data_IF_159816028349
#
_entry.id   IF_159816028349
#
_cell.length_a   1.000
_cell.length_b   1.000
_cell.length_c   1.000
_cell.angle_alpha   90.00
_cell.angle_beta   90.00
_cell.angle_gamma   90.00
#
_symmetry.space_group_name_H-M   'P 1'
#
loop_
_entity.id
_entity.type
_entity.pdbx_description
1 polymer ?
#
# COMPACT_ATOMS: atom_id res chain seq x y z
N UNK A 1 3.56 9.25 -21.24
CA UNK A 1 2.75 9.94 -21.03
C UNK A 1 3.56 11.06 -20.13
N UNK A 2 2.82 12.48 -20.31
CA UNK A 2 3.85 13.56 -19.47
C UNK A 2 2.34 13.95 -18.45
N UNK A 3 2.72 13.66 -17.12
CA UNK A 3 1.63 14.22 -16.40
C UNK A 3 1.64 15.57 -16.26
N UNK A 4 0.26 16.58 -16.65
CA UNK A 4 0.31 17.76 -16.58
C UNK A 4 0.59 18.77 -14.87
N UNK A 5 0.16 17.74 -14.00
CA UNK A 5 0.18 18.27 -12.49
C UNK A 5 0.97 17.64 -11.53
N UNK A 6 2.10 17.16 -12.18
CA UNK A 6 3.10 16.67 -11.33
C UNK A 6 4.62 16.39 -12.27
N UNK A 7 5.06 17.09 -13.70
CA UNK A 7 6.10 17.18 -14.43
C UNK A 7 6.52 15.63 -14.19
N UNK A 8 5.91 14.37 -13.97
CA UNK A 8 6.35 13.50 -14.10
C UNK A 8 6.00 12.16 -15.24
N UNK A 9 7.02 11.42 -16.22
CA UNK A 9 6.65 10.65 -17.41
C UNK A 9 6.22 9.36 -16.73
N UNK A 10 5.23 8.66 -17.29
CA UNK A 10 4.97 7.63 -17.66
C UNK A 10 4.58 6.48 -18.00
N UNK A 11 4.28 5.30 -18.42
CA UNK A 11 4.52 4.31 -19.32
C UNK A 11 2.99 3.93 -19.31
N UNK A 12 1.93 4.05 -20.34
CA UNK A 12 0.59 3.47 -20.95
C UNK A 12 1.01 2.36 -21.88
N UNK A 13 -0.38 1.57 -22.06
CA UNK A 13 -0.46 0.55 -23.21
C UNK A 13 0.52 -0.71 -22.74
N UNK A 14 1.12 -0.64 -21.19
CA UNK A 14 1.88 -1.80 -20.87
C UNK A 14 0.72 -2.85 -19.99
N UNK A 15 1.01 -4.15 -19.82
CA UNK A 15 0.65 -4.92 -19.16
C UNK A 15 0.88 -5.16 -17.91
N UNK A 16 -0.69 -4.55 -17.11
CA UNK A 16 -0.63 -4.58 -15.63
C UNK A 16 -1.14 -6.13 -15.40
N UNK A 17 -0.09 -6.33 -13.94
CA UNK A 17 -0.89 -7.48 -13.32
C UNK A 17 -1.91 -7.41 -12.12
N UNK A 18 -1.86 -6.16 -12.00
CA UNK A 18 -3.22 -5.55 -10.77
C UNK A 18 -2.57 -6.24 -9.34
N UNK A 19 -1.68 -6.50 -9.43
CA UNK A 19 -1.66 -7.30 -7.60
C UNK A 19 -0.77 -6.21 -7.22
N UNK A 20 -0.83 -5.37 -5.87
CA UNK A 20 -0.30 -5.19 -5.11
C UNK A 20 0.50 -5.95 -3.93
N UNK A 21 0.64 -6.95 -4.32
CA UNK A 21 1.92 -7.65 -3.83
C UNK A 21 3.12 -7.95 -4.76
N UNK A 22 2.56 -8.66 -5.64
CA UNK A 22 3.38 -8.94 -6.52
C UNK A 22 4.45 -8.37 -7.84
N UNK A 23 3.84 -7.12 -8.06
CA UNK A 23 4.92 -6.21 -8.60
C UNK A 23 4.73 -4.83 -8.10
N UNK A 24 6.16 -4.24 -8.19
CA UNK A 24 6.21 -2.48 -7.63
C UNK A 24 5.76 -1.57 -8.72
N UNK A 25 5.68 -1.46 -9.89
CA UNK A 25 4.37 -1.24 -10.69
C UNK A 25 3.06 -0.75 -10.46
N UNK A 26 2.66 -1.85 -10.33
CA UNK A 26 0.90 -1.95 -9.96
C UNK A 26 1.04 -1.86 -8.23
N UNK A 27 1.64 -2.11 -7.47
CA UNK A 27 1.49 -2.24 -6.13
C UNK A 27 1.56 0.03 -6.14
N UNK A 28 2.73 0.85 -6.63
CA UNK A 28 2.54 2.04 -6.71
C UNK A 28 1.33 3.19 -7.40
N UNK A 29 1.41 2.27 -8.83
CA UNK A 29 -0.20 3.07 -9.07
C UNK A 29 -1.53 3.02 -7.91
N UNK A 30 -1.93 1.88 -7.66
CA UNK A 30 -3.17 1.41 -6.60
C UNK A 30 -2.63 2.24 -5.51
N UNK A 31 -1.38 2.22 -4.78
CA UNK A 31 -1.14 2.90 -3.54
C UNK A 31 -1.40 4.64 -3.61
N UNK A 32 -0.93 5.09 -4.44
CA UNK A 32 -1.46 6.59 -4.31
C UNK A 32 -2.48 6.75 -4.75
N UNK A 33 -3.54 5.67 -5.13
CA UNK A 33 -5.03 6.38 -5.84
C UNK A 33 -5.73 5.63 -3.79
N UNK A 34 -5.03 4.61 -3.35
CA UNK A 34 -5.82 4.02 -2.22
C UNK A 34 -5.18 5.49 -0.83
N UNK A 35 -4.33 6.07 -1.13
CA UNK A 35 -3.47 7.37 -0.10
C UNK A 35 -5.07 8.72 -0.45
N UNK A 36 -4.75 8.37 -1.67
CA UNK A 36 -6.08 9.73 -1.71
C UNK A 36 -7.68 8.95 -1.28
N UNK A 37 -7.95 8.34 -1.64
CA UNK A 37 -9.31 7.50 -0.56
C UNK A 37 -9.52 8.05 0.68
N UNK A 38 -8.04 7.28 1.33
CA UNK A 38 -7.90 7.66 2.73
C UNK A 38 -7.72 8.87 3.28
N UNK A 39 -7.05 9.60 2.44
CA UNK A 39 -6.89 11.42 2.81
C UNK A 39 -8.51 11.55 2.76
N UNK A 40 -9.49 11.66 2.09
CA UNK A 40 -10.82 12.29 1.87
C UNK A 40 -11.40 11.29 3.09
N UNK A 41 -11.25 10.47 3.11
CA UNK A 41 -11.83 9.63 4.60
C UNK A 41 -11.65 11.24 5.71
N UNK A 42 -10.32 10.56 6.13
CA UNK A 42 -9.69 11.46 7.28
C UNK A 42 -9.96 12.83 7.45
N UNK A 43 -10.17 13.50 6.05
CA UNK A 43 -10.67 15.14 5.72
C UNK A 43 -12.39 15.45 6.59
N UNK A 44 -12.95 14.31 5.98
CA UNK A 44 -14.09 14.50 6.13
C UNK A 44 -14.54 13.68 7.71
N UNK A 45 -13.57 13.21 8.33
CA UNK A 45 -14.07 13.00 9.53
C UNK A 45 -13.32 14.23 10.46
N UNK A 46 -12.25 15.08 10.04
CA UNK A 46 -11.81 16.51 10.58
C UNK A 46 -13.59 17.24 10.54
N UNK A 47 -14.08 17.37 9.09
CA UNK A 47 -15.07 18.19 8.90
C UNK A 47 -16.40 18.13 9.56
N UNK A 48 -16.64 17.40 10.14
CA UNK A 48 -17.77 16.81 11.45
C UNK A 48 -17.59 16.46 12.74
N UNK A 49 -16.18 16.73 12.99
CA UNK A 49 -15.87 16.94 13.96
C UNK A 49 -15.42 15.84 14.85
N UNK A 50 -15.50 14.51 14.04
CA UNK A 50 -15.52 13.09 14.15
C UNK A 50 -13.73 12.83 14.83
N UNK A 51 -13.29 11.64 15.29
CA UNK A 51 -12.57 11.07 15.60
C UNK A 51 -11.79 10.03 14.59
N UNK A 52 -10.57 10.26 14.57
CA UNK A 52 -9.46 9.43 13.67
C UNK A 52 -8.56 8.91 14.89
N UNK A 53 -8.96 7.39 14.97
CA UNK A 53 -7.39 6.88 15.99
C UNK A 53 -6.86 5.95 15.10
N UNK A 54 -5.38 5.55 15.26
CA UNK A 54 -4.44 4.36 14.39
C UNK A 54 -4.52 3.16 15.46
N UNK A 55 -4.40 2.01 15.67
CA UNK A 55 -4.49 0.98 15.67
C UNK A 55 -3.26 0.18 15.08
N UNK A 56 -2.15 -0.32 15.83
CA UNK A 56 -1.25 -1.42 14.83
C UNK A 56 -0.94 -2.69 15.78
N UNK A 57 -1.50 -3.79 14.73
CA UNK A 57 -1.85 -4.89 15.61
C UNK A 57 -0.52 -6.32 14.69
N UNK A 58 0.08 -6.94 16.13
CA UNK A 58 0.47 -7.77 15.97
C UNK A 58 0.89 -8.66 16.83
N UNK A 59 1.19 -9.98 16.05
CA UNK A 59 1.28 -11.36 16.86
C UNK A 59 2.65 -11.82 16.89
N UNK A 60 3.15 -12.52 17.92
CA UNK A 60 4.36 -13.11 18.00
C UNK A 60 4.06 -14.51 16.81
N UNK A 61 5.25 -14.71 16.54
CA UNK A 61 5.67 -15.64 15.39
C UNK A 61 7.20 -16.76 15.71
N UNK A 62 6.87 -17.73 15.44
CA UNK A 62 8.73 -18.31 15.32
C UNK A 62 9.59 -18.42 14.05
N UNK A 63 11.28 -17.90 14.01
CA UNK A 63 11.91 -17.98 12.94
C UNK A 63 10.93 -19.07 11.41
N UNK A 64 10.71 -20.01 11.78
CA UNK A 64 10.02 -20.72 10.63
C UNK A 64 8.98 -20.93 10.75
N UNK A 65 8.01 -20.18 11.57
CA UNK A 65 6.60 -20.05 11.38
C UNK A 65 6.20 -19.63 9.60
N UNK A 66 5.47 -20.62 8.50
CA UNK A 66 5.22 -19.95 7.61
C UNK A 66 4.58 -18.51 7.11
N UNK A 67 4.90 -17.92 6.24
CA UNK A 67 3.71 -16.77 6.37
C UNK A 67 2.29 -17.25 6.25
N UNK A 68 1.86 -18.16 6.01
CA UNK A 68 0.89 -18.61 5.46
C UNK A 68 0.14 -18.62 6.51
N UNK A 69 0.82 -19.35 7.86
CA UNK A 69 0.78 -19.26 9.60
C UNK A 69 0.33 -18.36 9.56
N UNK A 70 1.18 -17.31 10.05
CA UNK A 70 1.33 -15.66 10.61
C UNK A 70 0.20 -14.87 9.94
N UNK A 71 0.13 -14.66 8.87
CA UNK A 71 -0.96 -14.18 8.45
C UNK A 71 -2.44 -14.54 8.66
N UNK A 72 -2.90 -16.00 8.57
CA UNK A 72 -3.63 -16.36 8.64
C UNK A 72 -4.69 -15.94 10.06
N UNK A 73 -3.75 -16.27 11.17
CA UNK A 73 -4.08 -16.24 12.25
C UNK A 73 -4.28 -14.92 12.44
N UNK A 74 -3.37 -14.05 12.19
CA UNK A 74 -3.74 -12.62 12.22
C UNK A 74 -4.57 -11.70 12.03
N UNK A 75 -5.33 -12.54 10.47
CA UNK A 75 -6.65 -11.88 9.99
C UNK A 75 -7.76 -12.54 10.90
N UNK A 76 -7.43 -13.95 11.26
CA UNK A 76 -9.04 -14.44 12.16
C UNK A 76 -9.16 -13.75 13.15
N UNK A 77 -7.49 -13.67 14.05
CA UNK A 77 -8.48 -13.05 15.31
C UNK A 77 -8.48 -11.20 15.00
N UNK A 78 -7.90 -10.61 13.69
CA UNK A 78 -9.10 -9.46 13.55
C UNK A 78 -10.27 -9.69 13.15
N UNK A 79 -10.74 -10.43 12.65
CA UNK A 79 -12.03 -11.03 12.10
C UNK A 79 -12.50 -10.96 13.58
N UNK A 80 -12.32 -12.10 14.60
CA UNK A 80 -12.76 -11.95 16.36
C UNK A 80 -12.75 -11.02 16.83
N UNK A 81 -11.89 -9.74 16.83
CA UNK A 81 -11.88 -8.62 17.85
C UNK A 81 -12.87 -8.14 17.11
N UNK A 82 -13.69 -7.90 15.78
CA UNK A 82 -14.42 -7.04 15.60
C UNK A 82 -15.48 -7.74 15.51
N UNK A 83 -15.92 -8.92 15.86
CA UNK A 83 -17.06 -9.85 15.60
C UNK A 83 -17.85 -10.08 17.55
N UNK A 84 -18.80 -9.47 17.11
CA UNK A 84 -19.78 -9.75 18.74
C UNK A 84 -20.48 -8.80 19.09
N UNK A 85 -20.97 -9.21 20.30
CA UNK A 85 -21.59 -8.16 21.33
C UNK A 85 -20.83 -6.91 21.77
N UNK A 86 -19.70 -7.31 22.17
CA UNK A 86 -18.87 -6.36 23.13
C UNK A 86 -18.27 -5.32 22.04
N UNK A 87 -17.90 -5.71 20.19
CA UNK A 87 -17.51 -5.01 19.90
C UNK A 87 -18.82 -3.70 19.04
N UNK A 88 -19.70 -4.49 19.18
CA UNK A 88 -20.88 -3.88 18.72
C UNK A 88 -21.35 -2.82 19.83
N UNK A 89 -21.32 -3.24 21.11
CA UNK A 89 -21.63 -2.21 22.30
C UNK A 89 -20.44 -0.81 22.16
N UNK A 90 -19.22 -1.26 21.83
CA UNK A 90 -18.35 -0.78 21.67
C UNK A 90 -18.24 0.29 20.70
N UNK A 91 -18.60 -0.16 19.50
CA UNK A 91 -19.23 1.40 18.48
C UNK A 91 -19.93 2.04 18.62
N UNK A 92 -21.11 1.71 19.35
CA UNK A 92 -22.68 2.61 19.31
C UNK A 92 -22.18 3.25 20.41
N UNK A 93 -21.46 2.67 21.72
CA UNK A 93 -20.90 3.81 22.73
C UNK A 93 -19.93 4.90 22.20
N UNK A 94 -18.88 4.76 21.33
CA UNK A 94 -18.23 5.36 20.84
C UNK A 94 -18.42 6.07 19.43
N UNK A 95 -19.03 6.06 19.08
CA UNK A 95 -20.04 6.30 17.48
C UNK A 95 -18.76 6.12 16.47
N UNK A 96 -18.34 4.48 16.07
CA UNK A 96 -17.71 4.12 15.44
C UNK A 96 -18.06 3.69 14.13
N UNK A 97 -18.26 4.39 13.29
CA UNK A 97 -18.81 4.18 11.77
C UNK A 97 -17.92 3.28 10.57
N UNK A 98 -16.70 3.03 10.76
CA UNK A 98 -15.59 2.07 10.44
C UNK A 98 -14.71 2.04 10.59
N UNK A 99 -13.83 1.31 9.89
CA UNK A 99 -12.52 1.27 9.64
C UNK A 99 -11.54 1.16 8.28
N UNK A 100 -10.71 2.07 8.07
CA UNK A 100 -9.78 1.25 6.94
C UNK A 100 -8.43 0.52 7.64
N UNK A 101 -7.97 -0.39 6.74
CA UNK A 101 -7.24 -1.16 7.89
C UNK A 101 -6.44 -1.41 6.39
N UNK A 102 -4.85 -1.75 6.50
CA UNK A 102 -3.43 -2.25 5.81
C UNK A 102 -2.64 -2.61 6.61
N UNK A 103 -2.17 -3.57 5.68
CA UNK A 103 -1.57 -4.78 5.68
C UNK A 103 -0.06 -4.57 5.24
N UNK A 104 0.84 -4.63 6.65
CA UNK A 104 2.15 -4.69 6.60
C UNK A 104 3.33 -5.81 6.27
N UNK A 105 3.56 -6.45 5.36
CA UNK A 105 4.44 -7.64 5.42
C UNK A 105 6.03 -7.32 5.16
N UNK A 106 7.04 -8.05 6.39
CA UNK A 106 8.28 -8.10 6.69
C UNK A 106 8.77 -9.29 6.53
N UNK A 107 10.02 -9.43 6.40
CA UNK A 107 10.92 -10.74 6.45
C UNK A 107 11.88 -9.62 7.58
N UNK A 108 12.37 -10.54 9.04
CA UNK A 108 13.31 -10.29 9.79
C UNK A 108 14.17 -11.38 10.06
N UNK A 109 15.18 -11.19 11.10
CA UNK A 109 16.15 -12.39 11.88
C UNK A 109 14.84 -13.07 12.35
N UNK A 110 13.67 -12.90 12.99
CA UNK A 110 12.78 -13.98 13.97
C UNK A 110 11.81 -13.95 12.87
N UNK A 111 12.00 -14.03 11.05
CA UNK A 111 11.07 -14.38 9.87
C UNK A 111 10.20 -13.70 9.77
N UNK A 112 8.52 -14.15 9.72
CA UNK A 112 7.57 -13.63 8.88
C UNK A 112 7.10 -12.38 10.38
N UNK A 113 7.24 -10.83 9.58
CA UNK A 113 6.18 -9.99 10.45
C UNK A 113 5.09 -9.75 9.85
N UNK A 114 3.51 -9.84 10.50
CA UNK A 114 3.10 -9.34 9.82
C UNK A 114 1.68 -8.49 10.42
N UNK A 115 1.62 -6.79 10.50
CA UNK A 115 1.34 -6.03 11.00
C UNK A 115 -0.02 -5.26 10.62
N UNK A 116 -1.05 -5.24 11.20
CA UNK A 116 -2.31 -4.74 10.62
C UNK A 116 -2.41 -3.39 10.94
N UNK A 117 -2.44 -2.10 10.39
CA UNK A 117 -2.42 -0.71 10.58
C UNK A 117 -3.57 -0.56 10.35
N UNK A 118 -4.69 0.04 11.17
CA UNK A 118 -5.94 0.14 11.12
C UNK A 118 -6.06 1.67 11.51
N UNK A 119 -7.03 2.55 10.81
CA UNK A 119 -7.60 3.51 11.32
C UNK A 119 -8.89 2.88 11.51
N UNK A 120 -9.51 4.01 12.74
CA UNK A 120 -10.74 3.77 13.07
C UNK A 120 -11.39 5.54 12.97
N UNK A 121 -12.99 5.27 12.70
CA UNK A 121 -13.08 6.29 12.21
C UNK A 121 -14.40 6.58 13.32
N UNK A 122 -14.79 7.51 13.70
CA UNK A 122 -16.15 7.92 14.78
C UNK A 122 -16.47 9.15 14.38
N UNK A 123 -18.08 9.31 14.17
CA UNK A 123 -18.76 10.34 13.93
C UNK A 123 -18.76 11.60 15.59
N UNK A 124 -17.92 10.99 16.27
CA UNK A 124 -18.20 11.93 17.64
C UNK A 124 -16.89 12.42 17.88
N UNK A 125 -16.77 13.13 18.44
CA UNK A 125 -15.54 13.89 19.18
C UNK A 125 -14.99 13.05 20.48
N UNK A 126 -13.94 12.13 20.84
CA UNK A 126 -13.44 11.48 21.53
C UNK A 126 -12.75 12.37 22.69
N UNK A 127 -13.14 12.20 23.91
CA UNK A 127 -12.55 13.08 25.04
C UNK A 127 -11.69 12.12 25.70
N UNK A 128 -10.74 12.04 26.88
CA UNK A 128 -9.91 11.40 27.53
C UNK A 128 -10.52 9.77 27.56
N UNK A 129 -11.77 9.93 28.58
CA UNK A 129 -12.55 8.62 28.81
C UNK A 129 -12.57 8.04 27.46
N UNK A 130 -13.16 8.55 26.41
CA UNK A 130 -13.47 7.89 25.02
C UNK A 130 -12.28 6.89 24.59
N UNK A 131 -10.96 7.35 24.38
CA UNK A 131 -9.99 7.35 24.24
C UNK A 131 -9.39 6.36 25.13
N UNK A 132 -9.50 6.70 26.48
CA UNK A 132 -8.97 5.27 26.88
C UNK A 132 -9.98 4.29 27.09
N UNK A 133 -11.37 4.10 26.90
CA UNK A 133 -11.99 2.82 26.79
C UNK A 133 -11.59 2.03 25.81
N UNK A 134 -11.41 3.23 24.44
CA UNK A 134 -10.85 2.37 23.15
C UNK A 134 -10.09 1.61 22.99
N UNK A 135 -8.45 2.09 23.76
CA UNK A 135 -7.28 2.10 24.23
C UNK A 135 -7.18 0.26 24.78
N UNK A 136 -8.09 0.77 25.76
CA UNK A 136 -7.96 -0.74 26.58
C UNK A 136 -8.85 -2.13 26.37
N UNK A 137 -10.13 -1.90 25.35
CA UNK A 137 -10.86 -2.85 24.74
C UNK A 137 -9.80 -3.79 23.34
N UNK A 138 -8.96 -2.59 22.73
CA UNK A 138 -8.21 -2.88 21.80
C UNK A 138 -7.20 -4.07 22.31
N UNK A 139 -6.16 -3.23 23.32
CA UNK A 139 -5.13 -4.24 24.18
C UNK A 139 -5.53 -5.18 24.94
N UNK A 140 -6.88 -5.33 25.52
CA UNK A 140 -7.55 -6.82 26.10
C UNK A 140 -8.20 -7.15 24.65
N UNK A 141 -8.84 -7.60 23.95
CA UNK A 141 -9.36 -7.49 22.91
C UNK A 141 -8.74 -8.61 21.99
N UNK A 142 -7.58 -7.68 21.24
CA UNK A 142 -6.48 -8.42 20.59
C UNK A 142 -5.36 -9.90 20.85
N UNK A 143 -4.85 -9.70 22.60
CA UNK A 143 -4.67 -11.25 22.60
C UNK A 143 -5.29 -12.12 22.75
N UNK A 144 -6.58 -12.06 23.36
CA UNK A 144 -7.69 -12.75 23.47
C UNK A 144 -8.27 -13.69 21.87
N UNK A 145 -7.99 -12.55 21.01
CA UNK A 145 -8.63 -12.88 19.57
C UNK A 145 -7.73 -13.45 19.00
N UNK A 146 -6.41 -13.47 19.18
CA UNK A 146 -5.17 -14.51 19.05
C UNK A 146 -5.10 -15.99 18.99
N UNK A 147 -5.35 -15.68 20.51
CA UNK A 147 -5.08 -16.79 20.97
C UNK A 147 -6.17 -17.33 20.82
N UNK A 148 -7.53 -17.32 20.78
CA UNK A 148 -8.74 -17.80 20.04
C UNK A 148 -8.57 -18.08 17.97
N UNK A 149 -7.74 -17.83 17.98
CA UNK A 149 -6.98 -18.20 16.39
C UNK A 149 -5.88 -18.88 16.63
N UNK A 150 -5.15 -19.46 17.96
CA UNK A 150 -4.11 -20.37 17.94
C UNK A 150 -2.88 -19.95 17.85
N UNK A 151 -2.85 -18.49 17.64
CA UNK A 151 -1.40 -17.81 17.91
C UNK A 151 -1.38 -17.25 19.47
N UNK A 152 -0.23 -16.71 19.67
CA UNK A 152 0.14 -16.26 20.72
C UNK A 152 0.34 -14.60 20.87
N UNK A 153 0.24 -14.07 21.75
CA UNK A 153 0.43 -12.13 21.44
C UNK A 153 0.62 -11.91 22.61
N UNK A 154 1.45 -10.91 23.14
CA UNK A 154 1.83 -10.53 24.51
C UNK A 154 0.82 -9.38 24.64
N UNK A 155 0.61 -9.37 25.79
CA UNK A 155 -0.57 -8.09 26.38
C UNK A 155 0.09 -6.30 25.97
N UNK A 156 1.22 -6.50 26.46
CA UNK A 156 1.79 -5.14 26.18
C UNK A 156 1.92 -4.59 24.69
N UNK A 157 2.81 -5.48 23.84
CA UNK A 157 3.21 -5.30 22.70
C UNK A 157 2.32 -5.94 21.74
N UNK A 158 1.37 -6.52 21.98
CA UNK A 158 0.49 -6.74 20.57
C UNK A 158 -0.60 -5.56 19.89
N UNK A 159 -0.74 -4.76 20.57
CA UNK A 159 -1.68 -3.49 20.19
C UNK A 159 -1.02 -2.57 20.42
N UNK A 160 -0.44 -1.25 19.44
CA UNK A 160 -0.24 -0.10 19.45
C UNK A 160 -1.16 0.73 19.27
N UNK A 161 -1.67 1.25 20.40
CA UNK A 161 -2.94 2.73 19.57
C UNK A 161 -2.20 3.81 20.20
N UNK A 162 -2.28 4.50 18.54
CA UNK A 162 -1.87 6.22 18.44
C UNK A 162 -2.87 6.80 18.25
N UNK A 163 -2.98 7.99 19.15
CA UNK A 163 -3.85 9.34 19.44
C UNK A 163 -2.73 10.11 19.05
N UNK A 164 -3.68 11.46 18.23
CA UNK A 164 -3.20 12.22 17.71
C UNK A 164 -4.06 13.29 16.98
N UNK A 165 -3.86 14.60 16.71
CA UNK A 165 -4.73 15.53 15.70
C UNK A 165 -4.49 14.70 14.57
N UNK A 166 -5.72 14.81 13.78
CA UNK A 166 -5.76 14.12 12.22
C UNK A 166 -4.84 14.16 11.48
N UNK A 167 -4.18 15.39 11.26
CA UNK A 167 -3.13 15.19 10.61
C UNK A 167 -2.06 14.57 10.80
N UNK A 168 -1.33 14.39 12.05
CA UNK A 168 -0.39 13.82 12.53
C UNK A 168 -0.86 12.21 12.32
N UNK A 169 -2.06 11.52 12.32
CA UNK A 169 -2.44 10.27 12.56
C UNK A 169 -2.23 9.76 11.23
N UNK A 170 -3.54 10.59 9.92
CA UNK A 170 -3.13 10.56 8.48
C UNK A 170 -1.66 10.53 8.60
N UNK A 171 -0.46 11.27 8.52
CA UNK A 171 0.61 10.96 8.37
C UNK A 171 1.27 10.37 8.67
N UNK A 172 1.14 9.46 9.74
CA UNK A 172 1.64 8.36 10.54
C UNK A 172 1.02 6.65 9.46
N UNK A 173 -0.11 6.98 8.83
CA UNK A 173 -0.95 5.74 8.61
C UNK A 173 -0.33 5.97 7.20
N UNK A 174 -0.14 6.91 6.35
CA UNK A 174 0.29 6.95 4.89
C UNK A 174 1.90 7.10 5.42
N UNK A 175 2.57 6.62 6.14
CA UNK A 175 4.10 6.21 6.19
C UNK A 175 3.99 4.83 6.69
N UNK A 176 3.22 4.25 7.15
CA UNK A 176 3.29 2.66 6.89
C UNK A 176 2.36 1.84 6.03
N UNK A 177 1.28 2.82 5.62
CA UNK A 177 0.63 2.42 4.05
C UNK A 177 1.88 2.45 3.07
N UNK A 178 2.69 3.31 3.16
CA UNK A 178 3.79 3.16 2.23
C UNK A 178 4.85 2.56 2.14
N UNK A 179 5.12 2.15 3.81
CA UNK A 179 6.03 0.98 4.11
C UNK A 179 5.54 -0.14 3.54
N UNK A 180 4.04 -0.69 3.79
CA UNK A 180 3.69 -1.79 3.64
C UNK A 180 3.72 -1.89 1.80
N UNK A 181 3.50 -0.66 1.01
CA UNK A 181 3.86 -0.73 -0.25
C UNK A 181 5.15 -1.29 -0.93
N UNK A 182 6.32 -0.79 0.07
CA UNK A 182 7.85 -0.66 -0.43
C UNK A 182 8.29 1.14 -0.94
N UNK A 183 7.10 1.65 -1.10
CA UNK A 183 7.11 2.83 -1.81
C UNK A 183 7.43 4.48 -1.05
N UNK A 184 8.08 3.77 0.21
CA UNK A 184 9.16 4.64 1.07
C UNK A 184 9.66 5.95 0.35
N UNK A 185 10.03 5.88 -0.47
CA UNK A 185 10.90 6.77 -1.35
C UNK A 185 10.45 7.63 -2.26
N UNK A 186 8.89 7.29 -2.79
CA UNK A 186 8.38 7.52 -3.87
C UNK A 186 7.05 8.25 -2.90
N UNK A 187 6.69 7.56 -2.15
CA UNK A 187 5.11 8.42 -1.56
C UNK A 187 5.62 9.29 -0.32
N UNK A 188 6.94 9.39 -0.05
CA UNK A 188 6.78 9.83 1.61
C UNK A 188 8.54 10.90 1.70
N UNK A 189 8.95 11.28 0.35
CA UNK A 189 9.51 12.15 -0.05
C UNK A 189 11.42 11.99 -0.23
N UNK A 190 11.71 10.86 -0.09
CA UNK A 190 12.91 10.53 -0.67
C UNK A 190 13.58 9.31 0.41
N UNK A 191 14.30 8.52 -0.33
CA UNK A 191 15.11 7.35 0.26
C UNK A 191 14.17 6.06 0.51
N UNK A 192 14.20 4.93 -0.27
CA UNK A 192 13.76 3.76 -0.14
C UNK A 192 14.43 3.56 1.26
N UNK A 193 13.83 3.43 2.19
CA UNK A 193 14.98 2.87 3.50
C UNK A 193 14.67 1.62 3.53
N UNK A 194 16.07 1.30 3.70
CA UNK A 194 16.32 -0.02 4.05
C UNK A 194 15.71 -0.17 5.52
N UNK A 195 14.95 -1.77 5.18
CA UNK A 195 13.85 -1.71 6.26
C UNK A 195 14.64 -1.90 7.89
N UNK A 196 14.40 -1.14 8.88
CA UNK A 196 14.55 -0.84 10.19
C UNK A 196 15.34 -2.14 11.08
N UNK A 197 16.35 -2.17 10.94
CA UNK A 197 16.89 -3.19 12.32
C UNK A 197 17.14 -4.49 11.19
N UNK A 198 17.75 -4.17 9.48
CA UNK A 198 17.36 -5.53 8.92
C UNK A 198 16.03 -6.35 8.90
N UNK A 199 15.04 -5.93 8.82
CA UNK A 199 14.01 -6.12 8.08
C UNK A 199 13.70 -5.94 7.04
N UNK A 200 13.55 -6.92 5.87
CA UNK A 200 13.14 -6.59 4.78
C UNK A 200 11.66 -6.43 3.96
N UNK A 201 11.18 -5.29 3.32
CA UNK A 201 9.55 -5.75 2.80
C UNK A 201 9.83 -7.04 1.39
N UNK A 202 8.75 -7.43 1.22
CA UNK A 202 8.73 -7.96 -0.23
C UNK A 202 9.42 -7.57 -1.58
N UNK A 203 9.03 -6.01 -1.77
CA UNK A 203 10.26 -5.62 -2.60
C UNK A 203 11.02 -5.64 -2.35
N UNK A 204 11.99 -5.36 -1.00
CA UNK A 204 13.15 -5.59 -0.80
C UNK A 204 13.86 -6.93 -1.19
N UNK A 205 12.91 -8.01 -0.62
CA UNK A 205 13.28 -9.63 -1.24
C UNK A 205 13.14 -10.14 -2.37
N UNK A 206 12.56 -9.34 -3.32
CA UNK A 206 12.20 -9.09 -4.76
C UNK A 206 13.55 -8.87 -5.07
N UNK A 207 13.92 -7.32 -5.02
CA UNK A 207 15.37 -6.75 -5.46
C UNK A 207 16.57 -7.86 -4.59
N UNK A 208 16.54 -8.21 -3.55
CA UNK A 208 17.42 -9.23 -3.18
C UNK A 208 17.56 -10.43 -4.07
N UNK A 209 16.73 -10.91 -4.68
CA UNK A 209 16.42 -12.04 -5.00
C UNK A 209 17.15 -11.96 -6.62
N UNK A 210 16.92 -10.75 -7.01
CA UNK A 210 17.21 -10.39 -8.26
C UNK A 210 18.78 -9.93 -8.77
N UNK A 211 18.93 -8.95 -7.92
CA UNK A 211 19.91 -7.92 -8.37
C UNK A 211 20.96 -8.67 -7.48
N UNK A 212 20.98 -9.09 -6.20
CA UNK A 212 22.01 -9.48 -5.00
C UNK A 212 21.95 -10.97 -5.46
N UNK A 213 21.35 -11.83 -6.02
CA UNK A 213 21.03 -13.30 -6.34
C UNK A 213 20.70 -13.89 -4.76
N UNK A 214 20.02 -13.71 -3.97
CA UNK A 214 19.72 -14.22 -2.71
C UNK A 214 18.92 -15.31 -3.49
N UNK A 215 19.10 -16.78 -2.79
CA UNK A 215 18.37 -17.44 -3.43
C UNK A 215 17.49 -17.47 -1.85
N UNK A 216 17.86 -17.24 -0.81
CA UNK A 216 16.48 -17.32 0.37
C UNK A 216 15.97 -16.31 -0.09
N UNK A 217 16.08 -15.09 -0.08
CA UNK A 217 15.09 -14.28 -0.77
C UNK A 217 14.12 -14.44 -1.54
N UNK A 218 14.74 -14.94 -2.57
CA UNK A 218 13.43 -15.58 -3.57
C UNK A 218 12.50 -16.87 -3.50
N UNK A 219 13.28 -17.52 -2.61
CA UNK A 219 11.89 -18.68 -1.98
C UNK A 219 11.05 -17.71 -1.13
N UNK A 220 11.46 -16.65 -0.05
CA UNK A 220 10.62 -16.46 0.69
C UNK A 220 9.93 -15.08 0.20
N UNK A 221 10.36 -15.08 -1.15
CA UNK A 221 9.28 -14.05 -1.94
C UNK A 221 8.42 -14.53 -2.53
N UNK A 222 8.81 -15.94 -3.05
CA UNK A 222 7.93 -16.84 -3.70
C UNK A 222 6.79 -17.27 -3.11
N UNK A 223 7.02 -17.61 -1.72
CA UNK A 223 5.97 -18.29 -0.97
C UNK A 223 5.22 -17.37 0.14
N UNK A 224 5.61 -15.94 0.23
CA UNK A 224 4.72 -14.77 0.13
C UNK A 224 4.03 -14.78 -0.78
N UNK A 225 4.51 -14.39 -1.95
CA UNK A 225 3.84 -14.11 -2.75
C UNK A 225 2.44 -15.52 -3.29
N UNK A 226 2.88 -16.47 -3.54
CA UNK A 226 1.67 -17.60 -3.39
C UNK A 226 0.54 -17.67 -2.50
N UNK A 227 1.12 -17.04 -1.00
CA UNK A 227 -0.08 -16.78 -0.22
C UNK A 227 -0.99 -16.05 -0.42
N UNK A 228 -0.23 -14.60 0.15
CA UNK A 228 -0.65 -12.82 -0.56
C UNK A 228 -1.72 -13.03 -1.69
N UNK A 229 -1.44 -13.56 -2.62
CA UNK A 229 -2.00 -13.91 -4.42
C UNK A 229 -3.69 -13.51 -3.83
N UNK A 230 -4.63 -12.46 -4.44
CA UNK A 230 -5.92 -12.34 -4.18
C UNK A 230 -6.13 -11.80 -3.08
N UNK A 231 -5.65 -11.53 -2.46
CA UNK A 231 -5.43 -10.90 -1.09
C UNK A 231 -5.77 -9.62 -0.92
N UNK A 232 -6.25 -8.63 -0.14
CA UNK A 232 -5.97 -7.50 -0.22
C UNK A 232 -5.29 -6.38 0.63
N UNK A 233 -3.99 -5.87 0.38
CA UNK A 233 -3.02 -5.13 1.00
C UNK A 233 -3.88 -3.96 1.95
N UNK A 234 -5.28 -3.20 1.52
CA UNK A 234 -5.94 -2.18 1.66
C UNK A 234 -7.30 -2.65 1.58
N UNK A 235 -8.10 -2.35 3.05
CA UNK A 235 -9.80 -2.24 3.03
C UNK A 235 -10.36 -1.35 3.96
N UNK A 236 -11.36 -1.47 2.93
CA UNK A 236 -12.53 -0.14 3.96
C UNK A 236 -13.53 -1.26 4.18
N UNK A 237 -13.90 -0.83 5.70
CA UNK A 237 -15.37 -1.42 6.73
C UNK A 237 -16.63 -1.09 5.55
N UNK A 238 -17.80 -1.82 5.85
CA UNK A 238 -18.67 -1.68 5.07
C UNK A 238 -19.35 -0.33 5.84
N UNK A 239 -19.86 0.26 5.14
CA UNK A 239 -20.57 1.92 5.35
C UNK A 239 -19.59 3.02 5.31
N UNK A 240 -18.24 2.83 5.56
CA UNK A 240 -17.14 3.58 5.63
C UNK A 240 -17.41 4.72 4.56
N UNK A 241 -17.28 4.05 3.39
CA UNK A 241 -17.95 5.33 1.75
C UNK A 241 -18.65 5.49 1.88
N UNK A 242 -20.27 5.25 2.11
CA UNK A 242 -21.36 6.00 2.16
C UNK A 242 -21.29 7.17 3.10
N UNK A 243 -20.50 6.98 4.67
CA UNK A 243 -20.55 7.83 5.18
C UNK A 243 -19.79 8.87 4.87
N UNK A 244 -18.64 9.07 3.92
CA UNK A 244 -18.14 10.56 3.43
C UNK A 244 -18.68 10.67 2.02
N UNK A 245 -19.75 9.82 1.62
CA UNK A 245 -20.41 10.12 -0.21
C UNK A 245 -18.85 9.41 -0.90
N UNK A 246 -18.15 8.77 -1.05
CA UNK A 246 -17.53 8.17 -1.60
C UNK A 246 -18.44 7.32 -2.35
N UNK A 247 -18.00 7.43 -4.15
CA UNK A 247 -18.04 6.48 -4.84
C UNK A 247 -18.00 4.73 -4.50
N UNK A 248 -19.09 4.24 -5.59
CA UNK A 248 -18.80 2.82 -5.42
C UNK A 248 -17.21 2.18 -4.72
N UNK A 249 -16.74 1.33 -4.28
CA UNK A 249 -15.70 0.96 -3.90
C UNK A 249 -15.00 0.15 -5.27
N UNK A 250 -14.13 1.02 -6.24
CA UNK A 250 -13.43 0.07 -7.24
C UNK A 250 -12.35 -1.01 -6.39
N UNK A 251 -12.28 -1.92 -7.53
CA UNK A 251 -11.32 -3.00 -7.50
C UNK A 251 -9.31 -2.63 -7.34
N UNK A 252 -8.85 -3.74 -7.06
CA UNK A 252 -7.73 -3.10 -7.09
C UNK A 252 -6.74 -3.24 -8.86
N UNK A 253 -7.79 -4.10 -9.69
CA UNK A 253 -8.06 -4.36 -11.16
C UNK A 253 -8.77 -3.10 -11.39
N UNK A 254 -9.34 -2.41 -11.38
CA UNK A 254 -10.05 -0.92 -11.77
C UNK A 254 -9.10 0.07 -11.49
N UNK A 255 -8.38 -0.05 -10.45
CA UNK A 255 -7.50 0.74 -10.13
C UNK A 255 -6.14 0.99 -10.88
N UNK A 256 -5.47 -0.29 -10.88
CA UNK A 256 -4.47 -0.31 -12.36
C UNK A 256 -4.90 -0.27 -13.53
N UNK A 257 -5.96 -0.56 -13.89
CA UNK A 257 -6.17 0.10 -15.38
C UNK A 257 -6.66 1.44 -15.69
N UNK A 258 -7.54 2.25 -14.50
CA UNK A 258 -7.22 3.65 -14.77
C UNK A 258 -6.38 4.46 -15.64
N UNK A 259 -6.60 5.01 -16.36
CA UNK A 259 -5.32 6.45 -16.93
C UNK A 259 -5.45 7.62 -16.08
N UNK A 260 -4.57 8.17 -16.14
CA UNK A 260 -4.56 9.57 -15.62
C UNK A 260 -5.49 10.63 -16.47
N UNK A 261 -6.45 11.09 -15.56
CA UNK A 261 -6.64 12.62 -16.17
C UNK A 261 -5.58 13.48 -16.63
N UNK A 262 -5.91 13.85 -17.47
CA UNK A 262 -5.03 15.43 -18.02
C UNK A 262 -3.45 15.36 -18.44
N UNK A 263 -3.18 13.83 -18.41
CA UNK A 263 -1.94 13.28 -18.73
C UNK A 263 -1.98 13.73 -20.90
N UNK A 264 -0.64 13.81 -21.01
CA UNK A 264 -0.46 13.97 -22.42
C UNK A 264 0.48 13.01 -23.13
N UNK A 265 -0.05 12.17 -24.52
CA UNK A 265 1.04 12.01 -25.06
C UNK A 265 2.01 12.58 -25.36
N UNK A 266 3.50 12.19 -25.02
CA UNK A 266 4.60 12.67 -26.00
C UNK A 266 5.37 11.55 -27.06
N UNK A 267 5.21 10.58 -26.67
CA UNK A 267 5.28 9.42 -27.78
C UNK A 267 4.78 8.07 -27.35
N UNK A 268 4.52 7.36 -28.93
CA UNK A 268 3.91 6.43 -29.27
C UNK A 268 5.33 5.76 -29.45
N UNK A 269 5.45 4.54 -28.63
CA UNK A 269 6.28 3.26 -28.71
C UNK A 269 6.07 2.54 -29.67
N UNK A 270 6.76 1.90 -30.70
CA UNK A 270 6.54 0.77 -31.50
C UNK A 270 6.70 -0.71 -30.47
N UNK A 271 6.13 -1.49 -30.50
CA UNK A 271 6.33 -3.28 -29.70
C UNK A 271 7.91 -3.36 -29.98
N UNK A 272 8.49 -3.23 -31.33
CA UNK A 272 9.77 -3.49 -31.33
C UNK A 272 10.77 -2.92 -30.64
N UNK A 273 10.44 -1.09 -30.50
CA UNK A 273 10.91 -0.68 -29.86
C UNK A 273 11.23 -0.51 -28.61
N UNK A 274 10.08 -0.79 -28.04
CA UNK A 274 9.87 -1.08 -26.40
C UNK A 274 10.70 -3.00 -26.05
N UNK A 275 10.44 -3.84 -26.52
CA UNK A 275 11.08 -5.14 -26.83
C UNK A 275 13.04 -4.97 -26.23
N UNK A 276 12.96 -3.86 -26.84
CA UNK A 276 14.55 -3.52 -27.34
C UNK A 276 15.03 -2.54 -25.75
N UNK A 277 14.14 -1.76 -25.65
CA UNK A 277 14.16 -0.87 -24.35
C UNK A 277 14.48 -1.64 -22.72
N UNK A 278 13.18 -2.66 -22.84
CA UNK A 278 13.03 -3.77 -21.62
C UNK A 278 14.28 -4.44 -22.15
N UNK A 279 14.99 -5.04 -22.67
CA UNK A 279 16.28 -6.42 -22.73
C UNK A 279 17.63 -5.10 -22.60
N UNK A 280 17.28 -3.74 -22.88
CA UNK A 280 18.54 -3.00 -22.66
C UNK A 280 18.05 -1.90 -21.67
N UNK A 281 17.17 -2.81 -20.61
CA UNK A 281 17.04 -1.57 -19.26
C UNK A 281 16.92 -0.34 -19.44
N UNK A 282 16.59 0.16 -20.50
CA UNK A 282 16.50 1.85 -20.43
C UNK A 282 15.16 2.58 -20.22
N UNK A 283 14.27 1.32 -19.29
CA UNK A 283 13.07 2.06 -19.10
C UNK A 283 13.15 3.30 -18.68
N UNK A 284 13.32 3.41 -17.19
CA UNK A 284 13.69 4.64 -16.87
C UNK A 284 14.30 6.06 -17.39
N UNK A 285 15.34 5.53 -18.33
CA UNK A 285 15.99 6.38 -19.11
C UNK A 285 15.03 7.16 -19.69
N UNK A 286 14.25 6.54 -20.74
CA UNK A 286 13.23 6.90 -20.91
C UNK A 286 12.16 7.65 -20.43
N UNK A 287 11.84 7.28 -19.09
CA UNK A 287 11.00 8.41 -18.43
C UNK A 287 12.07 9.65 -18.19
N UNK A 288 13.02 10.00 -18.03
CA UNK A 288 13.80 11.23 -17.61
C UNK A 288 13.82 11.78 -18.80
N UNK A 289 13.89 11.32 -19.98
CA UNK A 289 14.39 12.02 -21.30
C UNK A 289 12.59 12.59 -21.68
N UNK A 290 11.80 11.90 -21.39
CA UNK A 290 10.59 12.58 -21.46
C UNK A 290 10.16 13.46 -20.90
N UNK A 291 10.83 13.73 -19.54
CA UNK A 291 10.40 14.67 -18.44
C UNK A 291 11.12 15.91 -19.12
N UNK A 292 12.24 15.84 -19.31
CA UNK A 292 13.32 16.82 -20.18
C UNK A 292 13.09 17.42 -20.80
N UNK A 293 12.76 16.70 -22.39
CA UNK A 293 12.63 17.24 -23.33
C UNK A 293 11.22 16.39 -24.19
N UNK A 294 10.90 15.86 -23.69
CA UNK A 294 9.42 15.27 -24.58
C UNK A 294 9.85 14.47 -25.97
N UNK A 295 8.81 13.22 -26.20
CA UNK A 295 8.82 12.24 -27.39
C UNK A 295 10.16 12.44 -28.14
N UNK A 296 10.06 14.07 -28.59
CA UNK A 296 11.60 14.09 -29.85
C UNK A 296 12.96 13.79 -29.08
N UNK A 297 12.77 14.15 -27.54
CA UNK A 297 14.10 13.71 -27.11
C UNK A 297 14.78 12.29 -26.43
N UNK A 298 13.09 11.43 -25.93
CA UNK A 298 13.21 10.25 -26.09
C UNK A 298 13.26 9.74 -27.55
N UNK A 299 13.26 9.92 -28.51
CA UNK A 299 13.51 9.18 -29.69
C UNK A 299 15.01 8.86 -30.23
N UNK A 300 15.55 10.36 -29.80
CA UNK A 300 16.82 11.00 -29.91
C UNK A 300 18.09 10.40 -28.76
N UNK A 301 17.34 10.04 -27.61
CA UNK A 301 18.38 8.81 -27.20
C UNK A 301 18.39 7.11 -27.13
N UNK A 302 16.91 6.49 -27.64
CA UNK A 302 16.85 5.45 -28.21
C UNK A 302 17.63 5.77 -29.49
N UNK A 303 18.18 5.83 -30.25
CA UNK A 303 18.63 5.81 -31.43
C UNK A 303 20.22 6.02 -30.98
N UNK A 304 20.32 6.83 -30.32
CA UNK A 304 21.92 6.69 -29.43
C UNK A 304 22.61 5.44 -29.05
N UNK A 305 21.18 4.95 -27.99
CA UNK A 305 21.29 3.53 -27.83
C UNK A 305 20.86 1.96 -28.02
N UNK A 306 21.05 2.52 -30.14
CA UNK A 306 20.86 1.35 -31.16
C UNK A 306 19.35 0.73 -30.88
N UNK A 307 18.76 1.42 -30.58
CA UNK A 307 17.12 0.69 -30.48
C UNK A 307 16.67 1.67 -32.01
N UNK A 308 16.06 0.70 -32.60
CA UNK A 308 15.15 0.93 -33.67
C UNK A 308 14.15 1.56 -33.86
N UNK A 309 13.97 3.03 -33.91
CA UNK A 309 12.96 4.29 -33.50
C UNK A 309 11.52 3.50 -35.08
N UNK A 310 11.67 2.75 -35.32
CA UNK A 310 10.86 2.34 -36.89
C UNK A 310 9.93 1.96 -36.06
N UNK A 311 8.14 2.92 -36.59
CA UNK A 311 7.38 3.23 -36.36
C UNK A 311 7.12 3.87 -34.34
N UNK A 312 7.67 4.24 -34.08
CA UNK A 312 7.37 5.14 -32.65
C UNK A 312 6.93 6.60 -33.49
N UNK A 313 5.86 7.15 -32.68
CA UNK A 313 5.08 8.28 -33.44
C UNK A 313 5.39 9.41 -32.17
N UNK A 314 5.43 10.32 -32.87
CA UNK A 314 4.99 11.47 -31.44
C UNK A 314 3.93 12.05 -31.89
N UNK A 315 2.77 12.58 -30.87
CA UNK A 315 1.52 13.06 -31.36
C UNK A 315 1.90 14.40 -31.93
N UNK A 316 0.61 14.15 -32.62
CA UNK A 316 0.24 15.22 -33.68
C UNK A 316 0.47 16.69 -33.30
N UNK A 317 0.96 17.98 -33.73
CA UNK A 317 1.29 19.15 -32.71
C UNK A 317 -0.23 19.88 -32.11
N UNK A 318 -1.05 20.07 -31.42
CA UNK A 318 -1.91 20.67 -31.13
C UNK A 318 -2.49 22.16 -31.77
N UNK A 319 -2.99 22.16 -32.78
CA UNK A 319 -3.15 23.18 -33.66
C UNK A 319 -3.44 24.57 -32.38
#
# INVERSE_FOLDING_TARGET
MLDAAYEGAFYTGVVCCHSVWMCPVCAAKIAARRVEEVRRVVEYAGQVEGTVVMTTHTLRHHHDDPISQVERTGAEALERLQRGSPFARLRERLGIVGRVRSVEVTHGRNGWHVHYHILWFSWQKWGCEEQHVFAEYMRAAWPRAVARAGGYCDEEHGCVVSMGHDEDVLSSYVVKCAASWGLEGEMAGGQVKQGRNGNRTLFQLLYDATFERDTYAALLWRDAVLHLKGKRMLDFAQGLRQWVGLNAEQSDEELGAEEQEGAQEVVTLSEKAYDLIVRLQLEALVLEWAEVGGGVYVLKMLRASGVDTSGCLLPDKPD
#
